data_IF_529763414473
#
_entry.id   IF_529763414473
#
_cell.length_a   1.000
_cell.length_b   1.000
_cell.length_c   1.000
_cell.angle_alpha   90.00
_cell.angle_beta   90.00
_cell.angle_gamma   90.00
#
_symmetry.space_group_name_H-M   'P 1'
#
loop_
_entity.id
_entity.type
_entity.pdbx_description
1 polymer ?
#
# COMPACT_ATOMS: atom_id res chain seq x y z
N UNK A 1 48.73 44.04 -34.65
CA UNK A 1 48.17 43.96 -33.75
C UNK A 1 46.88 43.69 -33.93
N UNK A 2 46.67 41.92 -33.57
CA UNK A 2 44.72 41.32 -33.45
C UNK A 2 44.09 41.99 -33.35
N UNK A 3 42.95 41.63 -33.50
CA UNK A 3 41.82 41.07 -32.85
C UNK A 3 40.90 40.45 -33.74
N UNK A 4 40.44 39.01 -34.32
CA UNK A 4 39.77 38.51 -34.16
C UNK A 4 38.45 38.39 -33.13
N UNK A 5 37.28 39.31 -33.61
CA UNK A 5 35.80 39.50 -32.82
C UNK A 5 35.18 37.91 -32.76
N UNK A 6 35.45 37.28 -31.62
CA UNK A 6 34.78 36.34 -31.50
C UNK A 6 33.38 36.39 -31.30
N UNK A 7 32.59 35.70 -31.81
CA UNK A 7 31.27 35.44 -31.60
C UNK A 7 30.81 34.71 -30.29
N UNK A 8 30.50 35.71 -29.66
CA UNK A 8 29.25 35.47 -28.80
C UNK A 8 28.26 35.04 -28.60
N UNK A 9 27.65 33.51 -29.03
CA UNK A 9 26.35 33.10 -28.89
C UNK A 9 26.00 32.79 -27.66
N UNK A 10 24.96 32.51 -27.22
CA UNK A 10 24.61 31.96 -25.79
C UNK A 10 24.54 30.36 -26.35
N UNK A 11 25.82 29.69 -25.86
CA UNK A 11 25.29 28.34 -25.60
C UNK A 11 24.39 27.78 -24.98
N UNK A 12 22.99 27.70 -24.81
CA UNK A 12 21.78 27.10 -24.22
C UNK A 12 21.75 26.15 -23.97
N UNK A 13 22.61 25.36 -22.72
CA UNK A 13 22.70 24.05 -22.37
C UNK A 13 21.31 23.83 -21.88
N UNK A 14 20.47 23.50 -22.78
CA UNK A 14 19.59 22.46 -22.27
C UNK A 14 19.65 21.27 -21.97
N UNK A 15 19.68 21.29 -20.30
CA UNK A 15 19.45 20.17 -19.18
C UNK A 15 18.08 19.29 -19.79
N UNK A 16 17.78 18.45 -20.44
CA UNK A 16 16.80 17.85 -19.91
C UNK A 16 16.88 16.62 -19.05
N UNK A 17 16.42 17.15 -18.30
CA UNK A 17 16.03 16.20 -16.73
C UNK A 17 15.18 15.39 -17.32
N UNK A 18 15.18 14.41 -17.58
CA UNK A 18 14.25 13.23 -18.11
C UNK A 18 14.06 12.50 -16.50
N UNK A 19 12.22 12.84 -16.42
CA UNK A 19 11.66 12.49 -14.98
C UNK A 19 11.37 10.86 -15.30
N UNK A 20 12.10 10.03 -14.74
CA UNK A 20 12.12 8.67 -15.25
C UNK A 20 10.94 8.30 -14.20
N UNK A 21 9.66 8.12 -14.32
CA UNK A 21 8.42 7.29 -13.70
C UNK A 21 8.72 6.57 -13.41
N UNK A 22 9.32 6.36 -11.83
CA UNK A 22 9.56 5.49 -11.10
C UNK A 22 8.11 4.91 -10.78
N UNK A 23 7.53 3.81 -11.40
CA UNK A 23 6.96 3.06 -11.01
C UNK A 23 7.63 1.99 -9.83
N UNK A 24 6.77 2.06 -9.04
CA UNK A 24 7.62 1.17 -7.75
C UNK A 24 6.58 -0.04 -8.02
N UNK A 25 7.11 -1.52 -7.67
CA UNK A 25 5.84 -2.64 -7.61
C UNK A 25 5.74 -2.68 -6.07
N UNK A 26 4.30 -2.98 -6.04
CA UNK A 26 3.84 -3.35 -4.85
C UNK A 26 3.81 -4.97 -4.26
N UNK A 27 4.12 -5.08 -3.27
CA UNK A 27 3.90 -6.14 -2.89
C UNK A 27 3.15 -6.60 -1.42
N UNK A 28 1.75 -7.35 -1.81
CA UNK A 28 0.99 -7.81 -0.23
C UNK A 28 0.87 -9.09 -0.39
N UNK A 29 0.63 -9.36 0.93
CA UNK A 29 0.41 -11.01 1.10
C UNK A 29 -0.80 -11.15 0.50
N UNK A 30 -0.64 -12.79 0.16
CA UNK A 30 -1.69 -13.14 -0.77
C UNK A 30 -2.14 -14.69 -0.27
N UNK A 31 -2.81 -14.66 1.14
CA UNK A 31 -3.37 -15.91 1.32
C UNK A 31 -4.64 -16.15 2.16
N UNK A 32 -5.30 -17.12 2.59
CA UNK A 32 -6.81 -17.54 3.14
C UNK A 32 -6.73 -18.79 3.74
N UNK A 33 -6.98 -18.02 5.28
CA UNK A 33 -6.54 -19.13 6.17
C UNK A 33 -7.74 -20.53 6.60
N UNK A 34 -8.57 -20.64 5.14
CA UNK A 34 -9.29 -21.49 5.41
C UNK A 34 -8.69 -22.94 4.57
N UNK A 35 -7.39 -22.48 4.00
CA UNK A 35 -6.80 -23.11 3.22
C UNK A 35 -5.03 -23.41 4.20
N UNK A 36 -4.58 -22.32 4.56
CA UNK A 36 -3.45 -22.18 5.30
C UNK A 36 -3.54 -21.51 6.59
N UNK A 37 -3.77 -22.31 7.56
CA UNK A 37 -3.85 -21.59 9.46
C UNK A 37 -2.77 -20.58 9.62
N UNK A 38 -1.89 -20.32 8.86
CA UNK A 38 -0.54 -19.51 9.43
C UNK A 38 -1.40 -18.21 8.58
N UNK A 39 -2.39 -17.95 8.15
CA UNK A 39 -2.93 -16.92 7.60
C UNK A 39 -3.78 -16.12 8.26
N UNK A 40 -4.16 -16.54 9.30
CA UNK A 40 -4.89 -16.37 10.60
C UNK A 40 -4.19 -14.74 11.30
N UNK A 41 -5.20 -14.18 12.02
CA UNK A 41 -5.06 -13.06 12.54
C UNK A 41 -3.65 -12.76 13.65
N UNK A 42 -3.05 -13.98 14.04
CA UNK A 42 -1.86 -14.13 14.49
C UNK A 42 -0.82 -14.13 13.88
N UNK A 43 -0.51 -12.90 12.26
CA UNK A 43 -0.09 -12.79 11.23
C UNK A 43 1.01 -11.82 11.99
N UNK A 44 2.13 -12.19 12.14
CA UNK A 44 3.52 -11.49 12.24
C UNK A 44 4.16 -10.87 10.43
N UNK A 45 3.74 -10.03 9.89
CA UNK A 45 4.34 -9.24 8.71
C UNK A 45 5.60 -9.43 8.54
N UNK A 46 6.63 -9.26 10.14
CA UNK A 46 7.83 -9.33 9.85
C UNK A 46 8.53 -10.78 9.85
N UNK A 47 7.92 -11.82 10.03
CA UNK A 47 8.10 -13.10 9.84
C UNK A 47 8.74 -13.87 8.26
N UNK A 48 9.68 -13.49 8.18
CA UNK A 48 10.31 -14.02 6.92
C UNK A 48 9.87 -15.43 6.35
N UNK A 49 9.21 -16.71 7.70
CA UNK A 49 8.57 -17.53 6.94
C UNK A 49 7.22 -17.26 6.60
N UNK A 50 6.48 -15.69 6.72
CA UNK A 50 5.23 -15.48 6.48
C UNK A 50 5.31 -14.61 4.94
N UNK A 51 6.80 -13.97 5.12
CA UNK A 51 6.92 -13.39 3.65
C UNK A 51 6.97 -14.11 2.83
N UNK A 52 7.85 -15.18 2.73
CA UNK A 52 8.29 -16.32 1.74
C UNK A 52 7.59 -16.91 1.75
N UNK A 53 6.10 -17.35 2.17
CA UNK A 53 5.48 -18.35 2.02
C UNK A 53 4.09 -17.25 1.28
N UNK A 54 3.71 -16.06 1.68
CA UNK A 54 2.48 -15.13 1.27
C UNK A 54 3.16 -13.95 0.28
N UNK A 55 4.11 -13.58 0.16
CA UNK A 55 4.14 -11.93 0.27
C UNK A 55 4.14 -12.21 -1.60
N UNK A 56 3.86 -11.34 -2.40
CA UNK A 56 3.26 -11.50 -3.63
C UNK A 56 3.51 -10.19 -4.45
N UNK A 57 4.40 -10.32 -5.54
CA UNK A 57 4.02 -9.03 -6.15
C UNK A 57 2.92 -8.75 -7.20
N UNK A 58 1.87 -7.62 -6.93
CA UNK A 58 0.90 -7.68 -7.47
C UNK A 58 1.12 -7.31 -9.06
N UNK A 59 0.65 -7.89 -9.72
CA UNK A 59 0.67 -7.81 -11.43
C UNK A 59 -0.55 -6.23 -11.90
N UNK A 60 0.59 -5.33 -12.15
CA UNK A 60 0.00 -4.09 -12.46
C UNK A 60 -1.63 -4.35 -13.87
N UNK A 61 -1.37 -5.89 -14.40
CA UNK A 61 -2.61 -5.77 -15.21
C UNK A 61 -3.38 -6.91 -15.50
N UNK A 62 -3.58 -7.60 -14.08
CA UNK A 62 -4.52 -8.53 -13.44
C UNK A 62 -5.67 -8.06 -14.24
N UNK A 63 -6.47 -9.71 -14.34
CA UNK A 63 -8.01 -9.18 -15.29
C UNK A 63 -8.36 -7.91 -15.78
N UNK A 64 -7.33 -7.39 -16.61
CA UNK A 64 -7.52 -6.41 -17.86
C UNK A 64 -7.58 -5.24 -16.97
N UNK A 65 -7.45 -5.13 -15.38
CA UNK A 65 -7.26 -3.98 -14.26
C UNK A 65 -6.68 -2.58 -15.18
N UNK A 66 -7.69 -1.18 -15.16
CA UNK A 66 -7.62 0.00 -15.40
C UNK A 66 -7.29 0.65 -14.80
N UNK A 67 -7.01 0.10 -13.33
CA UNK A 67 -6.50 0.41 -12.07
C UNK A 67 -4.92 0.27 -11.33
N UNK A 68 -4.59 1.15 -10.79
CA UNK A 68 -3.21 0.73 -9.98
C UNK A 68 -3.67 -0.63 -9.18
N UNK A 69 -2.99 -2.01 -8.77
CA UNK A 69 -3.17 -2.91 -7.60
C UNK A 69 -3.02 -1.89 -6.49
N UNK A 70 -4.11 -2.63 -5.41
CA UNK A 70 -3.70 -2.03 -4.03
C UNK A 70 -3.73 -3.57 -3.05
N UNK A 71 -3.53 -3.31 -2.17
CA UNK A 71 -3.23 -4.33 -1.01
C UNK A 71 -4.61 -4.59 -0.24
N UNK A 72 -5.12 -5.73 0.07
CA UNK A 72 -6.26 -5.62 0.34
C UNK A 72 -6.58 -7.25 1.48
N UNK A 73 -7.41 -7.10 2.74
CA UNK A 73 -7.82 -7.89 3.87
C UNK A 73 -9.10 -7.83 3.69
N UNK A 74 -9.56 -8.93 4.13
CA UNK A 74 -10.71 -9.65 3.95
C UNK A 74 -10.88 -9.99 5.61
N UNK A 75 -11.60 -9.72 6.41
CA UNK A 75 -11.72 -10.50 7.41
C UNK A 75 -13.77 -11.42 7.39
N UNK A 76 -13.96 -12.24 7.09
CA UNK A 76 -15.34 -12.42 6.93
C UNK A 76 -15.95 -13.38 8.59
N UNK A 77 -16.61 -12.53 9.43
CA UNK A 77 -17.24 -13.33 10.68
C UNK A 77 -18.12 -13.82 11.07
N UNK A 78 -18.54 -14.81 10.96
CA UNK A 78 -19.66 -15.71 10.97
C UNK A 78 -20.08 -16.17 12.31
N UNK A 79 -21.67 -16.91 12.76
CA UNK A 79 -21.42 -17.76 13.55
C UNK A 79 -20.48 -18.72 14.44
N UNK A 80 -20.02 -19.68 13.60
CA UNK A 80 -19.07 -20.47 13.91
C UNK A 80 -17.57 -20.93 12.87
N UNK A 81 -17.54 -19.48 12.10
CA UNK A 81 -16.19 -19.42 11.74
C UNK A 81 -15.66 -18.21 11.58
N UNK A 82 -14.12 -17.58 11.80
CA UNK A 82 -13.72 -16.61 11.30
C UNK A 82 -12.89 -16.35 10.25
N UNK A 83 -12.62 -16.21 8.96
CA UNK A 83 -11.88 -15.95 7.76
C UNK A 83 -11.42 -14.98 7.58
N UNK A 84 -10.01 -15.39 7.43
CA UNK A 84 -9.09 -14.31 6.42
C UNK A 84 -8.54 -14.49 5.17
N UNK A 85 -8.46 -13.60 4.48
CA UNK A 85 -8.10 -13.36 3.00
C UNK A 85 -7.34 -12.61 3.12
N UNK A 86 -6.43 -12.34 2.36
CA UNK A 86 -5.57 -11.59 1.76
C UNK A 86 -5.24 -11.66 0.38
N UNK A 87 -4.96 -10.32 -0.28
CA UNK A 87 -5.47 -10.30 -1.38
C UNK A 87 -4.48 -9.38 -2.32
N UNK A 88 -4.06 -8.90 -3.68
CA UNK A 88 -4.26 -8.08 -3.96
C UNK A 88 -5.68 -7.67 -4.67
N UNK A 89 -5.96 -6.65 -4.56
CA UNK A 89 -7.11 -5.86 -5.12
C UNK A 89 -6.85 -4.90 -6.31
N UNK A 90 -7.91 -4.87 -7.30
CA UNK A 90 -8.11 -3.95 -8.64
C UNK A 90 -9.78 -3.25 -8.51
N UNK A 91 -10.21 -3.75 -7.47
CA UNK A 91 -11.83 -2.82 -7.90
C UNK A 91 -11.73 -2.58 -6.49
N UNK A 92 -11.18 -0.99 -6.51
CA UNK A 92 -10.91 -0.31 -5.25
C UNK A 92 -12.48 0.51 -4.61
N UNK A 93 -12.68 0.50 -3.67
CA UNK A 93 -14.06 1.39 -2.92
C UNK A 93 -12.82 2.97 -2.72
N UNK A 94 -13.05 3.93 -3.25
CA UNK A 94 -12.57 5.06 -3.08
C UNK A 94 -12.75 6.00 -1.85
N UNK A 95 -13.89 5.84 -1.36
CA UNK A 95 -14.51 5.93 -0.10
C UNK A 95 -14.25 5.85 1.07
N UNK A 96 -13.38 4.72 1.08
CA UNK A 96 -13.08 4.44 2.53
C UNK A 96 -11.90 3.30 2.59
N UNK A 97 -11.25 3.20 3.67
CA UNK A 97 -9.87 2.51 3.90
C UNK A 97 -10.22 1.32 4.35
N UNK A 98 -11.43 0.76 5.28
CA UNK A 98 -12.14 0.06 5.50
C UNK A 98 -13.65 0.30 5.30
N UNK A 99 -14.15 -0.78 4.93
CA UNK A 99 -15.87 -1.13 5.12
C UNK A 99 -16.34 -2.18 5.35
N UNK A 100 -17.35 -2.26 6.25
CA UNK A 100 -18.20 -3.64 6.31
C UNK A 100 -19.22 -3.95 5.07
N UNK A 101 -19.79 -5.28 4.92
CA UNK A 101 -21.00 -5.08 4.49
C UNK A 101 -21.69 -6.27 5.46
N UNK A 102 -22.61 -6.38 5.66
CA UNK A 102 -23.40 -6.89 6.70
C UNK A 102 -24.37 -7.97 6.47
N UNK A 103 -24.80 -9.08 6.49
CA UNK A 103 -25.82 -10.01 6.46
C UNK A 103 -26.41 -10.68 7.81
N UNK A 104 -27.50 -11.68 7.51
CA UNK A 104 -28.07 -11.89 8.34
C UNK A 104 -27.23 -13.17 9.46
N UNK A 105 -26.23 -14.10 8.77
CA UNK A 105 -25.46 -15.04 9.38
C UNK A 105 -23.90 -14.53 8.94
N UNK A 106 -23.31 -13.28 8.68
CA UNK A 106 -21.85 -12.85 8.68
C UNK A 106 -21.85 -11.06 8.49
N UNK A 107 -20.96 -11.10 8.97
CA UNK A 107 -20.25 -9.55 8.97
C UNK A 107 -19.15 -9.95 8.07
N UNK A 108 -18.72 -8.97 6.91
CA UNK A 108 -17.44 -8.93 6.13
C UNK A 108 -17.03 -7.60 6.51
N UNK A 109 -15.89 -7.48 6.29
CA UNK A 109 -14.92 -5.94 6.63
C UNK A 109 -13.69 -6.36 5.41
N UNK A 110 -13.69 -4.86 5.02
CA UNK A 110 -12.44 -5.43 3.82
C UNK A 110 -12.12 -4.24 4.35
N UNK A 111 -10.59 -4.36 4.08
CA UNK A 111 -9.83 -2.81 4.18
C UNK A 111 -8.73 -3.05 2.92
N UNK A 112 -8.10 -2.01 2.74
CA UNK A 112 -7.63 -1.43 1.31
C UNK A 112 -6.77 -0.41 1.97
N UNK A 113 -4.99 -0.70 1.38
CA UNK A 113 -4.07 -0.32 1.49
C UNK A 113 -2.54 0.33 0.40
N UNK A 114 -2.21 0.66 0.16
CA UNK A 114 -1.39 1.30 -0.90
C UNK A 114 0.22 1.23 -0.73
N UNK A 115 0.50 0.67 0.89
CA UNK A 115 2.04 0.32 0.84
C UNK A 115 2.27 -1.15 0.57
N UNK A 116 3.54 -1.41 0.59
CA UNK A 116 4.05 -2.90 0.65
C UNK A 116 3.54 -3.63 2.06
N UNK A 117 3.28 -4.37 2.11
CA UNK A 117 3.16 -5.80 2.90
C UNK A 117 1.62 -5.20 3.93
N UNK A 118 1.28 -3.51 3.73
CA UNK A 118 0.17 -3.07 4.54
C UNK A 118 -1.34 -3.99 4.91
N UNK A 119 -1.65 -5.27 4.13
CA UNK A 119 -2.74 -6.20 4.58
C UNK A 119 -2.14 -7.22 5.51
N UNK A 120 -0.73 -7.37 6.10
CA UNK A 120 -0.73 -7.99 7.09
C UNK A 120 -0.76 -7.01 8.35
N UNK A 121 -1.00 -6.35 8.67
CA UNK A 121 -1.72 -5.60 9.54
C UNK A 121 -2.85 -5.63 10.32
N UNK A 122 -2.45 -5.88 11.74
CA UNK A 122 -4.38 -6.14 12.47
C UNK A 122 -5.78 -4.90 11.91
N UNK A 123 -6.63 -5.07 11.67
CA UNK A 123 -7.49 -3.88 11.13
C UNK A 123 -7.89 -3.10 12.22
N UNK A 124 -7.22 -3.11 13.61
CA UNK A 124 -7.92 -2.75 14.64
C UNK A 124 -6.63 -1.78 14.92
N UNK A 125 -5.87 -1.27 14.01
CA UNK A 125 -4.83 0.13 14.29
C UNK A 125 -4.64 0.88 13.10
N UNK A 126 -5.93 1.88 13.07
CA UNK A 126 -5.80 2.87 12.85
C UNK A 126 -5.58 3.77 14.33
N UNK A 127 -4.83 3.77 14.83
CA UNK A 127 -4.21 5.04 15.52
C UNK A 127 -3.57 6.17 14.47
N UNK A 128 -3.59 7.38 14.15
CA UNK A 128 -2.88 8.10 13.74
C UNK A 128 -1.31 8.42 15.60
N UNK A 129 -0.44 7.89 15.83
CA UNK A 129 0.10 8.95 16.91
C UNK A 129 0.99 9.79 16.24
N UNK A 130 0.54 10.84 15.82
CA UNK A 130 1.42 11.91 15.65
C UNK A 130 0.56 13.30 16.32
N UNK A 131 0.59 12.95 17.35
CA UNK A 131 0.01 14.11 17.68
C UNK A 131 0.21 14.55 19.17
N UNK A 132 2.03 14.24 19.44
CA UNK A 132 2.41 14.55 20.91
C UNK A 132 3.88 14.66 21.07
N UNK A 133 4.24 15.46 19.53
CA UNK A 133 5.37 15.99 19.46
C UNK A 133 5.30 17.38 19.31
N UNK A 134 4.92 18.68 19.56
CA UNK A 134 4.99 20.12 19.25
C UNK A 134 5.50 20.71 20.91
N UNK A 135 6.31 20.22 21.57
CA UNK A 135 6.82 21.08 22.26
C UNK A 135 7.16 22.42 22.01
N UNK A 136 6.41 23.05 23.40
CA UNK A 136 6.49 24.55 24.20
C UNK A 136 8.17 25.36 22.93
N UNK A 137 7.00 26.22 21.68
CA UNK A 137 7.77 27.32 21.44
C UNK A 137 6.82 28.64 21.77
N UNK A 138 6.09 28.13 22.12
CA UNK A 138 4.91 28.89 23.11
C UNK A 138 5.38 30.03 24.32
N UNK A 139 7.37 30.06 24.25
CA UNK A 139 7.79 30.86 25.03
C UNK A 139 8.59 32.17 24.23
N UNK A 140 8.02 32.24 23.23
CA UNK A 140 9.06 33.84 22.59
C UNK A 140 7.74 34.53 21.57
N UNK A 141 6.31 34.76 22.38
CA UNK A 141 5.70 35.53 21.56
C UNK A 141 5.33 36.15 22.90
#
# INVERSE_FOLDING_TARGET
THHIGTMKGPIVYLALLGFVATSSALDCFVCNSYTDGACADEFKPESKALQTAFLKTCDPKADNATSDPFCRKVLMDAHNFTRIQRDCGYERREDYDCYQKRSEDYVVTVCQCDEDNCNGANSLVIAPVLALLVPLFAKWL
#
